data_IF_848347143395
#
_entry.id   IF_848347143395
#
_cell.length_a   1.000
_cell.length_b   1.000
_cell.length_c   1.000
_cell.angle_alpha   90.00
_cell.angle_beta   90.00
_cell.angle_gamma   90.00
#
_symmetry.space_group_name_H-M   'P 1'
#
loop_
_entity.id
_entity.type
_entity.pdbx_description
1 polymer ?
#
# COMPACT_ATOMS: atom_id res chain seq x y z
N UNK A 1 -61.64 -41.61 -12.75
CA UNK A 1 -61.54 -40.19 -11.97
C UNK A 1 -59.63 -39.99 -11.86
N UNK A 2 -59.40 -41.21 -11.10
CA UNK A 2 -57.94 -40.80 -10.74
C UNK A 2 -56.65 -40.74 -11.52
N UNK A 3 -57.21 -41.09 -12.91
CA UNK A 3 -55.63 -40.90 -13.94
C UNK A 3 -56.04 -39.10 -14.57
N UNK A 4 -57.10 -38.58 -14.57
CA UNK A 4 -57.20 -37.68 -15.25
C UNK A 4 -56.78 -36.53 -14.47
N UNK A 5 -56.65 -36.89 -13.03
CA UNK A 5 -55.53 -35.55 -12.30
C UNK A 5 -54.60 -35.64 -12.27
N UNK A 6 -53.93 -37.30 -12.99
CA UNK A 6 -52.66 -37.18 -13.00
C UNK A 6 -51.63 -36.39 -14.02
N UNK A 7 -52.35 -36.50 -15.43
CA UNK A 7 -52.26 -36.25 -16.62
C UNK A 7 -52.70 -34.60 -16.39
N UNK A 8 -53.79 -33.81 -15.79
CA UNK A 8 -53.69 -32.72 -15.58
C UNK A 8 -51.66 -32.15 -15.30
N UNK A 9 -52.02 -32.70 -13.87
CA UNK A 9 -50.78 -32.61 -12.92
C UNK A 9 -49.27 -32.63 -14.18
N UNK A 10 -49.05 -33.20 -14.85
CA UNK A 10 -48.11 -33.90 -15.64
C UNK A 10 -47.96 -32.75 -17.05
N UNK A 11 -49.28 -32.70 -17.37
CA UNK A 11 -49.49 -31.37 -18.66
C UNK A 11 -48.44 -30.05 -18.02
N UNK A 12 -48.97 -29.98 -16.44
CA UNK A 12 -49.27 -28.42 -15.95
C UNK A 12 -47.15 -28.50 -15.42
N UNK A 13 -46.64 -29.67 -15.13
CA UNK A 13 -45.15 -29.36 -14.94
C UNK A 13 -44.45 -29.22 -15.89
N UNK A 14 -44.79 -29.98 -17.32
CA UNK A 14 -44.83 -30.02 -18.66
C UNK A 14 -44.41 -28.27 -19.09
N UNK A 15 -45.21 -27.79 -19.11
CA UNK A 15 -45.68 -26.46 -19.34
C UNK A 15 -44.75 -25.71 -18.51
N UNK A 16 -44.90 -25.68 -17.36
CA UNK A 16 -43.63 -24.72 -16.25
C UNK A 16 -42.36 -25.31 -16.86
N UNK A 17 -42.23 -26.45 -16.92
CA UNK A 17 -40.71 -26.64 -17.22
C UNK A 17 -40.41 -25.54 -19.06
N UNK A 18 -41.47 -25.94 -19.90
CA UNK A 18 -41.16 -25.23 -21.18
C UNK A 18 -40.89 -23.86 -20.75
N UNK A 19 -41.79 -23.16 -19.96
CA UNK A 19 -41.59 -21.99 -20.03
C UNK A 19 -40.11 -21.41 -19.04
N UNK A 20 -39.81 -22.14 -18.44
CA UNK A 20 -38.25 -22.36 -17.46
C UNK A 20 -37.43 -21.68 -18.41
N UNK A 21 -37.46 -23.31 -19.52
CA UNK A 21 -36.19 -23.26 -20.81
C UNK A 21 -36.78 -22.12 -21.63
N UNK A 22 -37.69 -21.82 -22.17
CA UNK A 22 -37.78 -20.27 -22.87
C UNK A 22 -37.49 -19.10 -22.06
N UNK A 23 -37.78 -18.85 -20.58
CA UNK A 23 -36.85 -18.25 -19.94
C UNK A 23 -35.89 -18.09 -19.61
N UNK A 24 -35.02 -19.46 -19.92
CA UNK A 24 -33.63 -19.56 -19.35
C UNK A 24 -32.66 -18.71 -21.12
N UNK A 25 -33.19 -19.64 -21.84
CA UNK A 25 -33.22 -19.67 -23.33
C UNK A 25 -32.83 -18.00 -23.79
N UNK A 26 -33.90 -17.06 -23.22
CA UNK A 26 -34.20 -15.89 -23.57
C UNK A 26 -32.64 -14.81 -22.60
N UNK A 27 -32.59 -15.52 -21.13
CA UNK A 27 -31.97 -14.85 -20.22
C UNK A 27 -30.37 -15.11 -20.80
N UNK A 28 -29.78 -16.27 -21.46
CA UNK A 28 -29.01 -16.17 -21.95
C UNK A 28 -28.40 -15.70 -22.92
N UNK A 29 -29.39 -15.32 -23.86
CA UNK A 29 -29.13 -14.64 -25.17
C UNK A 29 -28.80 -13.19 -24.95
N UNK A 30 -29.68 -12.57 -23.94
CA UNK A 30 -29.97 -11.39 -23.53
C UNK A 30 -29.19 -10.61 -22.40
N UNK A 31 -28.58 -11.79 -21.79
CA UNK A 31 -27.62 -11.28 -21.01
C UNK A 31 -26.04 -10.91 -21.47
N UNK A 32 -25.93 -9.57 -20.84
CA UNK A 32 -24.66 -8.48 -21.02
C UNK A 32 -23.59 -9.56 -20.67
N UNK A 33 -23.19 -9.82 -21.38
CA UNK A 33 -21.22 -10.41 -20.85
C UNK A 33 -20.03 -9.72 -21.43
N UNK A 34 -20.29 -8.70 -21.97
CA UNK A 34 -19.23 -7.97 -22.32
C UNK A 34 -18.71 -6.89 -21.44
N UNK A 35 -17.33 -7.02 -20.88
CA UNK A 35 -17.10 -5.67 -20.01
C UNK A 35 -17.02 -4.50 -20.82
N UNK A 36 -17.23 -3.53 -19.80
CA UNK A 36 -17.14 -1.69 -19.97
C UNK A 36 -15.83 -1.96 -20.81
N UNK A 37 -15.18 -1.04 -21.65
CA UNK A 37 -13.83 -0.89 -22.38
C UNK A 37 -13.59 0.55 -21.62
N UNK A 38 -12.75 0.58 -21.03
CA UNK A 38 -11.91 2.17 -19.65
C UNK A 38 -11.08 2.63 -20.95
N UNK A 39 -10.92 4.17 -21.23
CA UNK A 39 -10.34 4.79 -22.12
C UNK A 39 -9.25 5.70 -21.25
N UNK A 40 -8.04 6.11 -21.74
CA UNK A 40 -7.58 6.84 -20.77
C UNK A 40 -7.02 7.83 -21.81
N UNK A 41 -6.90 9.43 -21.03
CA UNK A 41 -6.25 10.60 -22.17
C UNK A 41 -4.61 10.18 -22.41
N UNK A 42 -4.17 9.96 -21.19
CA UNK A 42 -2.69 10.03 -20.92
C UNK A 42 -2.19 8.59 -20.26
N UNK A 43 -1.36 8.30 -20.49
CA UNK A 43 -0.71 6.89 -19.66
C UNK A 43 0.30 7.02 -18.71
N UNK A 44 0.92 8.66 -18.37
CA UNK A 44 1.42 8.89 -17.22
C UNK A 44 0.70 10.10 -16.70
N UNK A 45 0.32 10.16 -15.44
CA UNK A 45 -0.18 11.43 -14.69
C UNK A 45 1.36 11.95 -13.83
N UNK A 46 1.27 13.26 -13.72
CA UNK A 46 2.43 13.75 -12.78
C UNK A 46 1.19 14.45 -11.54
N UNK A 47 1.61 14.05 -10.51
CA UNK A 47 0.86 14.43 -8.89
C UNK A 47 1.64 15.32 -8.21
N UNK A 48 1.15 15.85 -7.10
CA UNK A 48 2.08 15.80 -5.96
C UNK A 48 0.99 15.33 -4.88
N UNK A 49 1.39 14.74 -3.88
CA UNK A 49 1.48 14.04 -2.78
C UNK A 49 0.83 15.03 -1.89
N UNK A 50 -0.06 16.30 -2.33
CA UNK A 50 -0.76 16.59 -1.57
C UNK A 50 -2.56 17.01 -2.19
N UNK A 51 -2.41 16.46 -3.93
CA UNK A 51 -3.48 16.07 -4.67
C UNK A 51 -4.13 15.05 -3.97
N UNK A 52 -5.74 15.67 -4.10
CA UNK A 52 -6.63 14.71 -3.58
C UNK A 52 -6.52 13.48 -4.85
N UNK A 53 -7.35 12.68 -4.20
CA UNK A 53 -7.28 11.11 -4.64
C UNK A 53 -8.38 11.31 -6.12
N UNK A 54 -9.07 12.25 -6.12
CA UNK A 54 -9.83 12.07 -7.25
C UNK A 54 -9.05 12.57 -8.39
N UNK A 55 -8.07 12.93 -8.31
CA UNK A 55 -7.02 13.54 -9.61
C UNK A 55 -6.72 12.09 -10.29
N UNK A 56 -6.50 11.34 -9.62
CA UNK A 56 -6.13 9.59 -10.25
C UNK A 56 -7.35 9.27 -11.03
N UNK A 57 -8.20 10.05 -11.19
CA UNK A 57 -9.22 9.33 -12.38
C UNK A 57 -9.37 10.49 -13.18
N UNK A 58 -8.14 11.47 -13.63
CA UNK A 58 -8.75 12.70 -14.42
C UNK A 58 -7.90 12.11 -15.75
N UNK A 59 -8.91 12.42 -16.78
CA UNK A 59 -8.29 12.09 -17.96
C UNK A 59 -8.97 10.48 -18.57
N UNK A 60 -9.73 10.05 -17.50
CA UNK A 60 -10.27 8.83 -17.60
C UNK A 60 -11.70 8.62 -17.89
N UNK A 61 -12.18 7.41 -18.81
CA UNK A 61 -13.54 7.49 -19.19
C UNK A 61 -14.09 5.96 -19.32
N UNK A 62 -15.18 5.41 -19.34
CA UNK A 62 -15.52 4.02 -19.65
C UNK A 62 -16.71 3.93 -20.15
N UNK A 63 -16.84 3.41 -20.87
CA UNK A 63 -17.90 3.30 -22.02
C UNK A 63 -18.05 1.62 -22.01
N UNK A 64 -19.49 1.09 -22.18
CA UNK A 64 -20.33 -0.15 -22.68
C UNK A 64 -20.94 0.39 -23.79
N UNK A 65 -20.90 -1.56 -24.42
CA UNK A 65 -21.63 -1.33 -25.93
C UNK A 65 -22.96 -1.17 -25.97
N UNK A 66 -23.68 -1.38 -24.01
CA UNK A 66 -25.10 -1.37 -24.23
C UNK A 66 -25.87 -0.46 -23.37
N UNK A 67 -25.12 -0.22 -22.23
CA UNK A 67 -25.34 0.88 -21.51
C UNK A 67 -24.63 2.37 -21.32
N UNK A 68 -23.81 2.56 -21.98
CA UNK A 68 -23.46 3.39 -22.68
C UNK A 68 -22.25 3.91 -21.88
N UNK A 69 -21.85 5.25 -21.50
CA UNK A 69 -21.36 5.75 -20.67
C UNK A 69 -21.33 5.12 -19.40
N UNK A 70 -20.40 4.88 -18.68
CA UNK A 70 -19.93 4.51 -17.88
C UNK A 70 -19.12 4.78 -16.89
N UNK A 71 -18.60 5.70 -16.77
CA UNK A 71 -17.15 6.46 -16.97
C UNK A 71 -17.91 6.76 -15.01
N UNK A 72 -18.87 7.14 -14.45
CA UNK A 72 -19.54 7.28 -12.77
C UNK A 72 -19.52 5.94 -12.63
N UNK A 73 -18.93 4.53 -13.10
CA UNK A 73 -18.61 3.13 -12.25
C UNK A 73 -17.38 3.37 -12.10
N UNK A 74 -16.06 3.81 -12.66
CA UNK A 74 -14.56 4.05 -12.28
C UNK A 74 -14.29 4.43 -10.73
N UNK A 75 -13.71 3.51 -10.27
CA UNK A 75 -12.94 3.51 -9.27
C UNK A 75 -11.47 2.96 -9.37
N UNK A 76 -10.54 4.03 -7.93
CA UNK A 76 -9.53 2.94 -8.25
C UNK A 76 -9.23 1.75 -7.10
N UNK A 77 -8.99 0.82 -7.80
CA UNK A 77 -8.99 -0.45 -7.44
C UNK A 77 -8.00 -0.57 -6.06
N UNK A 78 -6.24 0.04 -6.92
CA UNK A 78 -5.43 -0.17 -5.89
C UNK A 78 -4.43 0.67 -6.58
N UNK A 79 -3.45 1.03 -5.45
CA UNK A 79 -2.28 2.02 -5.69
C UNK A 79 -1.02 1.30 -5.34
N UNK A 80 0.22 0.78 -6.23
CA UNK A 80 1.38 0.01 -6.20
C UNK A 80 2.13 0.83 -6.53
N UNK A 81 3.64 0.87 -5.60
CA UNK A 81 4.78 1.98 -5.94
C UNK A 81 5.67 1.00 -6.38
N UNK A 82 6.40 1.37 -7.73
CA UNK A 82 7.40 0.91 -7.71
C UNK A 82 8.98 2.18 -7.56
N UNK A 83 9.33 1.75 -6.14
CA UNK A 83 9.76 2.64 -5.30
C UNK A 83 11.01 3.72 -6.03
N UNK A 84 11.85 2.87 -7.16
CA UNK A 84 12.86 3.78 -7.68
C UNK A 84 13.45 4.94 -8.64
N UNK A 85 11.94 5.18 -8.77
CA UNK A 85 11.68 6.50 -9.93
C UNK A 85 10.54 6.87 -9.27
N UNK A 86 10.06 7.01 -8.18
CA UNK A 86 8.50 7.60 -7.87
C UNK A 86 7.56 7.46 -8.33
N UNK A 87 7.59 7.00 -9.07
CA UNK A 87 6.24 5.95 -9.94
C UNK A 87 5.50 5.03 -9.38
N UNK A 88 4.31 5.32 -9.56
CA UNK A 88 3.45 3.95 -9.17
C UNK A 88 2.41 3.56 -10.36
N UNK A 89 1.91 1.96 -9.87
CA UNK A 89 1.15 1.70 -10.95
C UNK A 89 -0.74 1.77 -10.40
N UNK A 90 -1.33 2.65 -10.96
CA UNK A 90 -2.68 2.70 -10.36
C UNK A 90 -3.55 1.73 -10.99
N UNK A 91 -4.42 0.96 -10.00
CA UNK A 91 -5.47 0.13 -11.47
C UNK A 91 -6.64 0.37 -11.05
N UNK A 92 -7.29 0.60 -12.38
CA UNK A 92 -8.73 0.88 -12.05
C UNK A 92 -9.84 -0.17 -12.32
N UNK A 93 -11.01 -0.07 -12.28
CA UNK A 93 -12.03 -0.53 -12.36
C UNK A 93 -12.91 -0.15 -13.06
N UNK A 94 -14.08 -0.69 -13.70
CA UNK A 94 -14.98 -0.15 -14.15
C UNK A 94 -16.28 -1.36 -14.20
N UNK A 95 -17.49 -0.42 -13.80
CA UNK A 95 -18.51 -1.66 -13.92
C UNK A 95 -19.54 -0.94 -14.83
N UNK A 96 -20.08 -1.90 -15.90
CA UNK A 96 -21.21 -1.81 -16.52
C UNK A 96 -22.75 -2.52 -15.48
N UNK A 97 -23.88 -2.25 -15.86
CA UNK A 97 -25.22 -2.47 -15.24
C UNK A 97 -25.49 -3.99 -15.08
N UNK A 98 -25.10 -5.22 -15.84
CA UNK A 98 -24.77 -6.56 -15.91
C UNK A 98 -23.91 -7.20 -14.68
N UNK A 99 -22.43 -6.16 -14.08
CA UNK A 99 -22.03 -6.63 -13.49
C UNK A 99 -20.60 -7.12 -13.65
N UNK A 100 -20.51 -6.70 -15.01
CA UNK A 100 -18.96 -7.40 -16.35
C UNK A 100 -18.11 -5.80 -15.67
N UNK A 101 -16.67 -6.79 -15.33
CA UNK A 101 -15.89 -5.63 -14.79
C UNK A 101 -14.53 -5.52 -16.35
N UNK A 102 -13.98 -4.52 -16.08
CA UNK A 102 -12.83 -3.65 -17.09
C UNK A 102 -11.77 -3.69 -15.81
N UNK A 103 -10.54 -4.03 -16.17
CA UNK A 103 -9.56 -3.18 -15.60
C UNK A 103 -8.69 -2.63 -16.63
N UNK A 104 -8.06 -1.04 -16.30
CA UNK A 104 -6.74 -0.84 -16.71
C UNK A 104 -5.86 -0.23 -15.80
N UNK A 105 -4.60 0.01 -16.30
CA UNK A 105 -3.54 0.77 -15.52
C UNK A 105 -2.99 1.78 -16.22
N UNK A 106 -2.37 2.75 -15.26
CA UNK A 106 -1.66 3.65 -15.55
C UNK A 106 -0.91 3.81 -14.45
N UNK A 107 0.41 4.71 -14.93
CA UNK A 107 1.57 5.13 -14.05
C UNK A 107 1.29 6.34 -13.74
N UNK A 108 1.27 6.66 -12.66
CA UNK A 108 1.87 7.84 -11.41
C UNK A 108 2.89 8.10 -11.44
N UNK A 109 3.26 9.85 -11.73
CA UNK A 109 4.14 9.79 -10.70
C UNK A 109 4.61 11.43 -10.20
N UNK A 110 4.37 10.83 -8.79
CA UNK A 110 4.52 12.16 -8.02
C UNK A 110 5.44 12.73 -7.43
N UNK A 111 5.91 13.83 -7.50
CA UNK A 111 7.19 14.57 -8.51
C UNK A 111 7.53 14.63 -6.68
N UNK A 112 6.89 14.67 -5.65
CA UNK A 112 7.49 15.18 -4.43
C UNK A 112 7.36 14.16 -3.44
N UNK A 113 7.09 12.84 -3.83
CA UNK A 113 7.10 12.04 -2.84
C UNK A 113 8.17 11.59 -2.71
N UNK A 114 8.74 11.11 -1.29
CA UNK A 114 9.83 10.99 -0.52
C UNK A 114 9.30 9.77 0.16
N UNK A 115 10.12 8.26 0.36
CA UNK A 115 10.46 7.24 1.12
C UNK A 115 10.11 7.89 2.75
N UNK A 116 9.39 6.26 3.30
CA UNK A 116 9.42 6.38 4.60
C UNK A 116 10.91 7.56 5.62
N UNK A 117 11.14 8.16 6.68
CA UNK A 117 12.06 8.51 7.00
C UNK A 117 11.82 7.95 8.87
N UNK A 118 13.06 7.78 9.22
CA UNK A 118 13.47 7.21 10.48
C UNK A 118 14.08 8.81 11.18
N UNK A 119 13.77 8.77 12.13
CA UNK A 119 13.70 9.62 13.11
C UNK A 119 14.64 9.01 14.62
N UNK A 120 15.24 10.02 15.18
CA UNK A 120 16.11 9.17 16.53
C UNK A 120 16.22 10.21 17.40
N UNK A 121 15.19 9.95 18.35
CA UNK A 121 15.34 11.13 19.58
C UNK A 121 16.49 10.84 20.96
N UNK A 122 17.18 9.95 20.40
CA UNK A 122 18.40 9.67 21.51
C UNK A 122 19.55 8.74 20.66
N UNK A 123 20.62 8.65 21.46
CA UNK A 123 21.51 7.57 20.31
C UNK A 123 20.92 6.03 21.29
N UNK A 124 21.40 5.28 20.18
CA UNK A 124 21.22 3.72 20.63
C UNK A 124 21.94 3.33 21.86
N UNK A 125 21.98 3.76 22.56
CA UNK A 125 23.43 3.52 23.81
C UNK A 125 22.34 3.00 25.18
N UNK A 126 22.65 1.52 25.26
CA UNK A 126 21.59 1.50 26.89
C UNK A 126 22.33 0.40 27.46
N UNK A 127 22.02 0.25 28.48
CA UNK A 127 22.51 -0.87 29.98
C UNK A 127 22.24 -2.40 29.58
N UNK A 128 23.65 -2.96 29.93
CA UNK A 128 23.79 -4.00 29.32
C UNK A 128 23.11 -4.76 30.52
N UNK A 129 22.33 -6.38 30.15
CA UNK A 129 22.05 -6.94 31.88
C UNK A 129 20.16 -7.22 31.57
N UNK A 130 19.85 -5.88 30.81
CA UNK A 130 18.68 -5.85 30.96
C UNK A 130 18.36 -5.99 29.32
N UNK A 131 17.58 -6.66 28.39
CA UNK A 131 16.74 -6.46 27.17
C UNK A 131 16.77 -4.71 26.61
N UNK A 132 17.40 -4.45 26.40
CA UNK A 132 16.86 -3.01 25.84
C UNK A 132 15.75 -2.76 25.04
N UNK A 133 14.76 -2.05 25.04
CA UNK A 133 13.75 -1.51 23.84
C UNK A 133 14.52 -0.44 22.92
N UNK A 134 15.18 -1.11 22.73
CA UNK A 134 16.11 -0.39 20.53
C UNK A 134 15.14 0.69 19.80
N UNK A 135 14.23 -0.01 19.97
CA UNK A 135 12.53 0.98 19.37
C UNK A 135 12.50 2.28 20.14
N UNK A 136 12.76 2.29 21.68
CA UNK A 136 12.24 3.55 22.27
C UNK A 136 12.86 4.79 21.82
N UNK A 137 13.60 4.94 21.48
CA UNK A 137 14.47 6.32 21.00
C UNK A 137 13.83 6.56 19.05
N UNK A 138 13.37 5.41 18.54
CA UNK A 138 13.29 5.35 16.76
C UNK A 138 11.32 5.87 17.14
N UNK A 139 11.55 6.70 15.44
CA UNK A 139 10.26 7.00 15.16
C UNK A 139 10.44 6.85 13.75
N UNK A 140 9.20 6.78 12.68
CA UNK A 140 9.33 6.65 11.21
C UNK A 140 7.81 7.31 10.75
N UNK A 141 8.16 8.36 9.70
CA UNK A 141 7.18 9.35 9.25
C UNK A 141 6.98 8.58 7.88
N UNK A 142 6.15 8.83 7.15
CA UNK A 142 5.49 8.44 5.37
C UNK A 142 4.80 9.97 5.15
N UNK A 143 4.55 10.44 3.89
CA UNK A 143 4.31 11.26 3.23
C UNK A 143 2.65 11.13 2.74
N UNK A 144 2.41 9.74 2.88
CA UNK A 144 1.26 9.29 2.78
C UNK A 144 0.62 8.92 4.33
N UNK A 145 0.88 7.82 4.14
CA UNK A 145 0.62 6.84 6.16
C UNK A 145 1.12 7.83 7.08
N UNK A 146 1.54 9.22 6.81
CA UNK A 146 1.86 9.73 8.24
C UNK A 146 3.00 8.57 9.43
N UNK A 147 2.17 8.48 10.64
CA UNK A 147 3.11 7.76 11.49
C UNK A 147 3.26 6.34 11.22
N UNK A 148 4.69 5.83 11.01
CA UNK A 148 4.56 4.64 10.87
C UNK A 148 5.72 3.69 11.78
N UNK A 149 5.82 4.68 13.27
CA UNK A 149 7.29 4.20 14.21
C UNK A 149 6.27 2.79 14.50
N UNK A 150 5.09 2.17 14.89
CA UNK A 150 4.46 0.79 14.99
C UNK A 150 4.58 -0.42 14.28
N UNK A 151 5.24 0.45 12.93
CA UNK A 151 5.68 -0.53 11.95
C UNK A 151 7.04 -1.13 11.72
N UNK A 152 8.09 -0.40 12.56
CA UNK A 152 9.61 -0.65 12.29
C UNK A 152 9.42 -1.92 13.14
N UNK A 153 10.55 -2.58 12.49
CA UNK A 153 11.01 -3.93 12.20
C UNK A 153 12.88 -3.85 12.70
N UNK A 154 13.13 -4.56 13.33
CA UNK A 154 14.94 -4.30 13.50
C UNK A 154 15.39 -5.97 13.86
N UNK A 155 16.18 -6.13 13.08
CA UNK A 155 17.33 -7.10 12.51
C UNK A 155 18.32 -7.20 12.69
N UNK A 156 19.05 -7.73 13.85
CA UNK A 156 20.27 -7.59 14.49
C UNK A 156 21.39 -8.38 13.79
N UNK A 157 22.45 -7.67 12.95
CA UNK A 157 23.14 -7.83 11.99
C UNK A 157 24.37 -8.27 12.39
N UNK A 158 25.10 -7.79 13.18
CA UNK A 158 26.34 -8.30 14.25
C UNK A 158 26.53 -7.98 15.53
N UNK A 159 27.32 -8.82 16.16
CA UNK A 159 27.44 -8.40 17.66
C UNK A 159 26.82 -9.70 18.66
N UNK A 160 26.14 -10.77 18.29
CA UNK A 160 25.70 -11.43 18.77
C UNK A 160 24.75 -12.29 18.43
N UNK A 161 23.44 -13.21 19.24
CA UNK A 161 21.99 -13.54 18.77
C UNK A 161 20.88 -12.73 19.25
N UNK A 162 21.53 -11.63 20.53
CA UNK A 162 21.11 -10.99 21.53
C UNK A 162 21.54 -9.86 21.52
N UNK A 163 20.74 -8.96 22.12
CA UNK A 163 21.06 -7.51 22.38
C UNK A 163 21.07 -7.68 24.10
N UNK A 164 21.78 -8.37 24.74
CA UNK A 164 21.86 -8.77 26.24
C UNK A 164 23.38 -8.40 27.33
N UNK A 165 24.76 -8.36 26.39
CA UNK A 165 25.78 -8.64 27.13
C UNK A 165 26.27 -6.98 26.70
N UNK A 166 27.50 -6.48 26.95
CA UNK A 166 28.03 -5.30 27.06
C UNK A 166 28.66 -5.45 25.53
N UNK A 167 28.90 -4.25 25.02
CA UNK A 167 29.61 -4.68 23.19
C UNK A 167 28.77 -3.61 22.53
N UNK A 168 29.38 -3.66 21.57
CA UNK A 168 29.01 -2.87 19.89
C UNK A 168 28.30 -3.82 19.14
N UNK A 169 27.03 -3.76 18.92
CA UNK A 169 25.75 -4.20 17.79
C UNK A 169 25.60 -3.37 16.76
N UNK A 170 25.39 -4.37 15.16
CA UNK A 170 24.64 -3.57 14.60
C UNK A 170 23.22 -4.36 14.32
N UNK A 171 22.46 -3.01 14.37
CA UNK A 171 21.04 -3.68 14.21
C UNK A 171 20.29 -2.82 12.59
N UNK A 172 19.69 -3.58 11.83
CA UNK A 172 19.15 -3.09 10.85
C UNK A 172 17.70 -2.87 10.93
N UNK A 173 17.17 -1.75 10.88
CA UNK A 173 15.68 -1.16 11.25
C UNK A 173 15.04 -1.18 9.82
N UNK A 174 13.87 -1.77 9.80
CA UNK A 174 13.26 -1.27 8.24
C UNK A 174 11.53 -0.61 8.87
N UNK A 175 10.98 -0.01 7.95
CA UNK A 175 9.96 0.71 7.92
C UNK A 175 9.45 0.49 6.19
N UNK A 176 8.02 -0.27 6.22
CA UNK A 176 7.32 -0.28 5.26
C UNK A 176 5.74 0.43 5.37
N UNK A 177 5.67 1.25 4.06
CA UNK A 177 4.34 2.58 3.98
C UNK A 177 3.08 1.23 3.45
N UNK A 178 1.91 1.82 3.19
CA UNK A 178 1.32 1.04 2.53
C UNK A 178 1.18 1.02 1.25
N UNK A 179 2.28 1.80 0.34
CA UNK A 179 2.39 1.17 -1.19
C UNK A 179 3.27 -0.04 -1.48
N UNK A 180 3.54 -0.33 -0.11
CA UNK A 180 4.81 -0.80 -0.45
C UNK A 180 6.32 -0.39 -0.47
N UNK A 181 6.42 0.58 -0.34
CA UNK A 181 8.06 1.38 -0.13
C UNK A 181 8.68 1.26 1.34
N UNK A 182 10.34 0.39 1.21
CA UNK A 182 10.71 0.25 2.35
C UNK A 182 11.71 1.01 2.09
N UNK A 183 12.12 1.71 3.67
CA UNK A 183 13.16 1.90 3.95
C UNK A 183 13.79 1.38 4.81
N UNK A 184 15.11 1.26 4.86
CA UNK A 184 16.35 1.04 5.82
C UNK A 184 16.94 2.21 6.28
N UNK A 185 17.21 1.55 7.75
CA UNK A 185 18.50 2.03 8.47
C UNK A 185 19.06 1.38 9.31
N UNK A 186 20.36 1.25 9.00
CA UNK A 186 21.29 0.32 9.94
C UNK A 186 22.69 1.37 10.89
N UNK A 187 22.48 0.93 11.88
CA UNK A 187 22.59 1.44 13.09
C UNK A 187 23.30 1.09 14.15
N UNK A 188 24.41 0.86 14.71
CA UNK A 188 25.08 0.84 15.70
C UNK A 188 24.48 1.22 16.75
N UNK A 189 24.39 -0.22 17.56
CA UNK A 189 23.97 -0.17 18.95
C UNK A 189 24.77 -0.68 20.20
N UNK A 190 25.06 0.01 21.40
CA UNK A 190 26.09 0.09 22.07
C UNK A 190 25.47 -0.71 23.12
N UNK A 191 25.75 -1.35 24.00
CA UNK A 191 24.92 -1.66 25.32
C UNK A 191 26.83 -1.55 26.49
N UNK A 192 26.57 -0.86 27.32
CA UNK A 192 27.61 -0.62 28.47
C UNK A 192 27.22 -1.40 29.80
N UNK A 193 27.86 -1.53 30.35
CA UNK A 193 28.11 -2.14 31.75
C UNK A 193 27.93 -0.98 33.18
N UNK A 194 27.19 0.32 32.24
CA UNK A 194 26.91 1.25 33.32
C UNK A 194 28.11 1.65 34.36
N UNK A 195 29.07 1.84 33.38
CA UNK A 195 30.45 3.21 34.09
C UNK A 195 30.06 4.54 34.60
N UNK A 196 30.07 4.83 35.78
CA UNK A 196 30.00 6.52 36.36
C UNK A 196 30.86 7.37 35.76
N UNK A 197 30.46 8.30 34.68
CA UNK A 197 31.09 9.28 34.58
C UNK A 197 31.09 9.52 32.97
N UNK A 198 30.33 9.50 32.13
CA UNK A 198 30.03 9.38 30.87
C UNK A 198 30.11 10.95 30.28
N UNK A 199 30.82 11.59 29.97
CA UNK A 199 29.91 12.88 29.54
C UNK A 199 28.58 12.82 28.29
N UNK A 200 27.37 13.42 28.47
CA UNK A 200 26.10 13.46 27.92
C UNK A 200 26.60 14.47 27.18
N UNK A 201 26.48 13.96 25.78
CA UNK A 201 26.56 15.40 24.74
C UNK A 201 24.68 14.92 24.32
N UNK A 202 24.24 16.11 24.06
CA UNK A 202 22.75 16.32 23.40
C UNK A 202 22.68 16.89 22.55
N UNK A 203 22.25 16.34 21.13
CA UNK A 203 22.30 16.86 19.82
C UNK A 203 21.01 17.38 19.90
N UNK A 204 20.91 18.02 18.57
CA UNK A 204 19.36 18.51 18.03
C UNK A 204 18.70 17.31 17.48
N UNK A 205 19.54 16.52 17.02
CA UNK A 205 19.11 15.64 16.46
C UNK A 205 20.16 14.08 16.38
N UNK A 206 19.84 12.91 16.18
CA UNK A 206 20.51 11.76 16.15
C UNK A 206 20.74 11.21 14.98
N UNK A 207 20.04 11.50 14.10
CA UNK A 207 19.80 11.22 12.25
C UNK A 207 19.72 12.28 11.50
N UNK A 208 20.68 12.07 10.61
CA UNK A 208 20.42 13.20 9.67
C UNK A 208 20.91 12.35 8.19
N UNK A 209 19.56 13.52 7.24
CA UNK A 209 19.59 12.88 5.79
C UNK A 209 20.33 14.06 5.18
N UNK A 210 22.06 13.52 4.18
CA UNK A 210 22.08 14.30 3.66
C UNK A 210 22.03 14.00 2.35
N UNK A 211 21.92 14.84 1.54
CA UNK A 211 22.04 14.49 -0.19
C UNK A 211 23.61 14.36 -0.75
N UNK A 212 23.75 13.70 -1.46
CA UNK A 212 24.97 12.74 -2.34
C UNK A 212 25.75 14.69 -2.91
N UNK A 213 27.27 15.06 -1.99
CA UNK A 213 27.42 15.92 -2.75
C UNK A 213 27.88 17.32 -1.22
N UNK A 214 26.49 17.15 -0.13
CA UNK A 214 26.26 18.05 0.72
C UNK A 214 27.41 17.79 1.62
N UNK A 215 27.92 19.44 2.23
CA UNK A 215 28.87 19.38 3.35
C UNK A 215 28.09 19.15 4.77
N UNK A 216 29.15 18.43 5.29
CA UNK A 216 28.74 18.07 6.64
C UNK A 216 29.49 18.66 7.63
N UNK A 217 29.40 19.10 8.71
CA UNK A 217 29.50 20.07 9.74
C UNK A 217 29.13 19.79 10.69
N UNK A 218 29.84 19.35 11.79
CA UNK A 218 29.06 18.67 12.98
C UNK A 218 28.32 19.50 14.54
N UNK A 219 29.34 20.98 13.71
CA UNK A 219 29.11 21.65 15.11
C UNK A 219 27.88 22.60 14.97
N UNK A 220 27.09 22.47 13.52
CA UNK A 220 26.21 22.47 13.25
C UNK A 220 24.72 22.07 14.38
N UNK A 221 24.60 20.95 14.89
CA UNK A 221 23.49 20.09 15.50
C UNK A 221 24.29 19.81 17.10
N UNK A 222 25.27 20.63 17.16
CA UNK A 222 25.67 20.71 18.81
C UNK A 222 24.86 21.55 19.99
#
# INVERSE_FOLDING_TARGET
MRNKGKILLLALTLLCCAAFAVYQYRYLRTADREPPKISMAQQELTLSVSDPDTRLLEGMSATDARDGDVTPSLIVESVRGVVADKRFTVTYAAFDRAGNVAKAQRTVFYSDYTSPRFSLSAPLIFRAGVSPDAFAPLSAQDVFDGDLTERIKGTLMSGGSMLREAGDYTVQFRVTNALGDTSYLTAPVLLTDGGTGSAEITLETYLLYLKTGDAFSPRQYL
#
